data_IF_233384529357
#
_entry.id   IF_233384529357
#
_cell.length_a   1.000
_cell.length_b   1.000
_cell.length_c   1.000
_cell.angle_alpha   90.00
_cell.angle_beta   90.00
_cell.angle_gamma   90.00
#
_symmetry.space_group_name_H-M   'P 1'
#
loop_
_entity.id
_entity.type
_entity.pdbx_description
1 polymer ?
#
# COMPACT_ATOMS: atom_id res chain seq x y z
N UNK A 1 -7.96 7.69 -23.29
CA UNK A 1 -6.96 7.20 -22.38
C UNK A 1 -6.75 5.26 -22.19
N UNK A 2 -8.30 4.93 -22.91
CA UNK A 2 -8.51 3.79 -22.93
C UNK A 2 -7.21 2.89 -23.20
N UNK A 3 -6.33 3.01 -24.57
CA UNK A 3 -5.38 2.38 -24.74
C UNK A 3 -3.76 2.26 -24.01
N UNK A 4 -3.84 3.13 -22.81
CA UNK A 4 -3.14 2.79 -21.78
C UNK A 4 -3.57 2.18 -20.87
N UNK A 5 -4.34 1.74 -20.66
CA UNK A 5 -5.19 0.40 -19.62
C UNK A 5 -5.31 -0.31 -19.67
N UNK A 6 -4.72 -1.40 -19.18
CA UNK A 6 -4.53 -3.23 -19.24
C UNK A 6 -5.57 -3.34 -17.82
N UNK A 7 -6.85 -3.48 -17.94
CA UNK A 7 -7.47 -4.12 -16.98
C UNK A 7 -7.58 -5.40 -16.66
N UNK A 8 -6.95 -5.87 -15.94
CA UNK A 8 -7.20 -7.26 -14.86
C UNK A 8 -8.31 -8.06 -14.09
N UNK A 9 -9.11 -8.67 -14.15
CA UNK A 9 -10.05 -8.88 -13.33
C UNK A 9 -9.53 -10.11 -12.00
N UNK A 10 -8.73 -10.01 -11.28
CA UNK A 10 -8.67 -10.87 -10.50
C UNK A 10 -8.00 -10.19 -9.02
N UNK A 11 -7.85 -10.87 -7.92
CA UNK A 11 -7.14 -10.61 -6.70
C UNK A 11 -6.08 -10.08 -6.71
N UNK A 12 -5.94 -9.11 -6.34
CA UNK A 12 -4.29 -8.20 -6.65
C UNK A 12 -3.17 -9.08 -6.40
N UNK A 13 -2.72 -10.12 -5.57
CA UNK A 13 -1.79 -10.94 -4.93
C UNK A 13 -1.38 -11.76 -6.18
N UNK A 14 -2.27 -12.53 -6.45
CA UNK A 14 -1.74 -13.90 -7.87
C UNK A 14 -1.55 -13.28 -8.55
N UNK A 15 -1.72 -11.88 -9.44
CA UNK A 15 -1.48 -11.07 -10.31
C UNK A 15 0.18 -10.34 -10.08
N UNK A 16 0.50 -10.01 -8.99
CA UNK A 16 1.38 -9.23 -8.66
C UNK A 16 2.72 -10.57 -8.71
N UNK A 17 2.42 -11.27 -7.70
CA UNK A 17 3.00 -12.70 -7.85
C UNK A 17 3.46 -13.23 -9.30
N UNK A 18 2.51 -13.05 -10.11
CA UNK A 18 2.50 -13.36 -11.67
C UNK A 18 3.19 -12.33 -12.39
N UNK A 19 3.44 -11.14 -11.84
CA UNK A 19 4.54 -10.24 -12.24
C UNK A 19 5.93 -10.21 -11.89
N UNK A 20 6.09 -10.88 -10.95
CA UNK A 20 7.09 -11.04 -10.28
C UNK A 20 8.13 -12.52 -11.24
N UNK A 21 6.96 -12.92 -11.53
CA UNK A 21 7.74 -14.36 -12.45
C UNK A 21 8.60 -14.05 -13.58
N UNK A 22 8.36 -12.98 -13.88
CA UNK A 22 9.51 -12.08 -15.00
C UNK A 22 10.55 -11.52 -14.12
N UNK A 23 11.47 -11.65 -14.61
CA UNK A 23 12.87 -10.69 -14.22
C UNK A 23 12.80 -9.70 -15.03
N UNK A 24 12.35 -9.46 -15.85
CA UNK A 24 11.90 -7.77 -16.86
C UNK A 24 10.54 -7.00 -16.24
N UNK A 25 10.47 -7.11 -15.10
CA UNK A 25 9.37 -6.89 -14.47
C UNK A 25 10.05 -6.04 -12.88
N UNK A 26 10.97 -6.82 -12.58
CA UNK A 26 11.68 -6.31 -11.47
C UNK A 26 12.01 -4.48 -11.90
N UNK A 27 11.50 -3.88 -10.71
CA UNK A 27 12.04 -2.37 -10.96
C UNK A 27 11.10 -1.49 -12.49
N UNK A 28 10.73 -2.44 -12.96
CA UNK A 28 9.84 -1.81 -14.55
C UNK A 28 8.60 -0.82 -13.88
N UNK A 29 8.30 -0.79 -12.89
CA UNK A 29 7.11 0.48 -12.63
C UNK A 29 7.71 1.43 -12.08
N UNK A 30 6.69 2.39 -12.26
CA UNK A 30 7.59 4.43 -11.72
C UNK A 30 6.71 4.77 -10.74
N UNK A 31 5.38 3.93 -10.60
CA UNK A 31 4.36 4.57 -9.45
C UNK A 31 3.50 3.16 -9.38
N UNK A 32 2.62 3.28 -8.24
CA UNK A 32 1.93 2.40 -8.02
C UNK A 32 0.76 2.83 -6.80
N UNK A 33 -0.17 2.61 -6.88
CA UNK A 33 -1.54 3.03 -6.50
C UNK A 33 -2.03 1.78 -5.62
N UNK A 34 -1.98 1.89 -4.20
CA UNK A 34 -2.82 0.56 -3.30
C UNK A 34 -4.09 1.19 -2.47
N UNK A 35 -5.06 1.10 -3.44
CA UNK A 35 -6.75 1.26 -2.49
C UNK A 35 -7.28 -0.24 -2.94
N UNK A 36 -6.87 -1.21 -1.83
CA UNK A 36 -8.01 -2.51 -2.03
C UNK A 36 -8.18 -2.72 -0.50
N UNK A 37 -7.85 -3.76 0.24
CA UNK A 37 -8.45 -4.20 1.04
C UNK A 37 -6.92 -4.09 2.03
N UNK A 38 -7.39 -3.77 3.40
CA UNK A 38 -5.96 -2.78 3.89
C UNK A 38 -5.69 -4.27 4.64
N UNK A 39 -6.22 -5.11 4.94
CA UNK A 39 -5.49 -6.28 5.21
C UNK A 39 -4.29 -7.10 4.46
N UNK A 40 -4.06 -6.63 3.60
CA UNK A 40 -2.79 -7.17 2.54
C UNK A 40 -2.29 -6.17 2.09
N UNK A 41 -2.36 -4.62 2.80
CA UNK A 41 -1.48 -3.67 2.45
C UNK A 41 0.41 -3.65 2.61
N UNK A 42 0.53 -4.78 3.47
CA UNK A 42 1.88 -5.40 3.40
C UNK A 42 2.17 -6.18 3.03
N UNK A 43 1.23 -7.24 2.53
CA UNK A 43 1.68 -8.52 1.44
C UNK A 43 1.87 -7.41 0.08
N UNK A 44 1.17 -6.91 -0.26
CA UNK A 44 1.13 -5.75 -1.51
C UNK A 44 2.19 -5.15 -1.42
N UNK A 45 2.79 -4.40 -0.50
CA UNK A 45 4.30 -3.79 -0.08
C UNK A 45 5.04 -4.57 -0.18
N UNK A 46 5.55 -5.87 -0.12
CA UNK A 46 6.56 -6.98 -0.33
C UNK A 46 7.15 -6.86 -1.90
N UNK A 47 5.63 -7.10 -2.63
CA UNK A 47 5.54 -7.21 -3.86
C UNK A 47 6.15 -6.20 -4.62
N UNK A 48 5.37 -4.84 -4.59
CA UNK A 48 5.18 -3.83 -5.01
C UNK A 48 7.05 -2.86 -5.01
N UNK A 49 7.88 -3.26 -3.14
CA UNK A 49 9.32 -2.88 -3.58
C UNK A 49 9.89 -3.81 -4.44
N UNK A 50 9.70 -4.65 -5.07
CA UNK A 50 9.96 -5.56 -5.93
C UNK A 50 9.99 -5.03 -7.81
N UNK A 51 8.75 -4.87 -7.87
CA UNK A 51 8.38 -4.18 -8.93
C UNK A 51 8.69 -2.67 -9.16
N UNK A 52 8.36 -2.13 -8.12
CA UNK A 52 8.79 -0.42 -8.10
C UNK A 52 9.81 0.18 -8.42
N UNK A 53 10.62 0.59 -9.55
CA UNK A 53 11.89 0.90 -9.47
C UNK A 53 12.47 2.04 -8.42
N UNK A 54 13.95 1.51 -8.36
CA UNK A 54 14.77 2.82 -7.63
C UNK A 54 14.45 4.31 -7.38
N UNK A 55 13.80 4.67 -6.55
CA UNK A 55 13.05 6.22 -6.84
C UNK A 55 11.85 6.44 -6.95
N UNK A 56 11.21 4.92 -7.75
CA UNK A 56 9.79 5.08 -8.30
C UNK A 56 9.30 5.17 -6.46
N UNK A 57 7.79 5.84 -6.51
CA UNK A 57 6.78 5.84 -5.53
C UNK A 57 5.25 4.58 -5.72
N UNK A 58 5.03 4.34 -4.51
CA UNK A 58 3.88 4.25 -4.04
C UNK A 58 3.25 4.45 -3.27
N UNK A 59 1.73 4.56 -3.55
CA UNK A 59 1.18 5.83 -2.47
C UNK A 59 0.12 4.15 -2.09
N UNK A 60 -0.28 4.28 -0.25
CA UNK A 60 -1.21 3.87 0.22
C UNK A 60 -2.34 4.60 0.25
N UNK A 61 -3.77 4.33 -0.06
CA UNK A 61 -5.15 5.13 0.35
C UNK A 61 -5.20 4.60 1.76
N UNK A 62 -6.19 5.33 2.33
CA UNK A 62 -6.95 5.19 3.44
C UNK A 62 -6.00 4.99 4.96
N UNK A 63 -4.92 5.16 4.83
CA UNK A 63 -4.18 5.25 6.24
C UNK A 63 -4.38 5.97 7.23
N UNK A 64 -5.11 7.33 7.32
CA UNK A 64 -5.86 7.41 8.58
C UNK A 64 -7.08 6.90 9.30
N UNK A 65 -7.39 6.20 8.24
CA UNK A 65 -8.92 4.99 8.33
C UNK A 65 -10.35 5.74 9.09
N UNK A 66 -10.59 6.80 8.84
CA UNK A 66 -11.85 7.64 9.49
C UNK A 66 -11.18 8.63 11.02
N UNK A 67 -9.91 8.50 10.87
CA UNK A 67 -9.58 8.80 12.30
C UNK A 67 -9.07 7.70 13.62
N UNK A 68 -9.85 6.23 13.11
CA UNK A 68 -10.11 5.51 14.07
C UNK A 68 -8.28 4.87 14.70
N UNK A 69 -7.14 5.42 13.90
CA UNK A 69 -5.92 4.93 14.07
C UNK A 69 -5.15 5.52 15.11
N UNK A 70 -6.35 6.75 15.54
CA UNK A 70 -5.78 7.57 16.62
C UNK A 70 -7.41 7.39 17.48
N UNK A 71 -8.00 6.90 17.59
CA UNK A 71 -9.42 6.65 18.72
C UNK A 71 -8.64 5.68 19.56
N UNK A 72 -10.06 6.15 20.99
CA UNK A 72 -9.30 5.12 21.99
C UNK A 72 -10.76 3.52 21.42
N UNK A 73 -9.60 2.16 21.72
CA UNK A 73 -9.70 0.89 20.98
C UNK A 73 -11.57 0.98 21.76
N UNK A 74 -11.97 1.09 22.97
CA UNK A 74 -12.85 0.95 23.42
C UNK A 74 -14.03 1.50 22.79
N UNK A 75 -13.65 2.84 22.12
CA UNK A 75 -14.57 3.37 20.89
C UNK A 75 -14.77 2.97 19.78
N UNK A 76 -14.07 2.01 19.26
CA UNK A 76 -13.63 1.38 17.50
C UNK A 76 -15.00 0.33 17.87
N UNK A 77 -15.95 0.91 17.06
CA UNK A 77 -17.06 -0.28 16.88
C UNK A 77 -16.63 -1.76 16.09
N UNK A 78 -17.50 -2.66 16.81
CA UNK A 78 -16.49 -4.36 16.60
C UNK A 78 -16.66 -4.96 14.85
N UNK A 79 -16.96 -4.16 14.20
CA UNK A 79 -16.89 -3.92 12.75
C UNK A 79 -15.59 -3.41 11.78
N UNK A 80 -14.89 -2.43 12.80
CA UNK A 80 -14.08 -1.39 12.42
C UNK A 80 -12.65 -1.97 12.77
N UNK A 81 -12.80 -2.33 14.18
CA UNK A 81 -11.73 -3.02 14.86
C UNK A 81 -10.26 -3.58 13.96
N UNK A 82 -10.47 -5.05 13.37
CA UNK A 82 -9.91 -5.75 12.50
C UNK A 82 -8.72 -5.03 11.61
N UNK A 83 -9.66 -4.07 10.60
CA UNK A 83 -8.94 -3.28 9.81
C UNK A 83 -8.53 -2.17 10.48
N UNK A 84 -9.12 -1.46 11.64
CA UNK A 84 -8.37 -0.15 12.00
C UNK A 84 -6.76 -1.06 12.73
N UNK A 85 -6.87 -2.06 13.03
CA UNK A 85 -5.79 -2.68 13.59
C UNK A 85 -4.51 -3.21 12.69
N UNK A 86 -4.91 -3.41 11.16
CA UNK A 86 -4.25 -3.88 10.44
C UNK A 86 -3.78 -2.51 9.72
N UNK A 87 -4.49 -1.78 10.04
CA UNK A 87 -4.14 0.06 9.42
C UNK A 87 -2.34 0.42 10.15
N UNK A 88 -3.21 0.22 11.74
CA UNK A 88 -1.91 0.56 12.14
C UNK A 88 -0.62 -0.16 12.81
N UNK A 89 -0.81 -1.56 12.30
CA UNK A 89 0.15 -2.16 12.24
C UNK A 89 1.18 -1.85 11.02
N UNK A 90 0.29 -1.72 9.60
CA UNK A 90 0.68 -1.48 8.60
C UNK A 90 1.72 0.41 8.70
N UNK A 91 0.69 1.22 9.24
CA UNK A 91 1.67 2.47 9.52
C UNK A 91 3.07 2.55 10.03
N UNK A 92 2.95 1.56 11.33
CA UNK A 92 4.14 1.23 12.09
C UNK A 92 5.23 0.66 11.11
N UNK A 93 4.94 -0.50 10.35
CA UNK A 93 5.79 -1.20 9.56
C UNK A 93 6.40 -0.44 8.58
N UNK A 94 5.56 0.13 7.91
CA UNK A 94 5.73 1.34 6.50
C UNK A 94 6.78 1.81 7.75
N UNK A 95 6.61 2.77 8.75
CA UNK A 95 7.16 4.18 9.16
C UNK A 95 8.84 3.72 9.63
N UNK A 96 8.86 1.78 9.93
CA UNK A 96 9.90 1.36 10.51
C UNK A 96 10.66 0.91 8.98
N UNK A 97 10.73 1.17 8.05
CA UNK A 97 10.89 0.46 6.55
C UNK A 97 12.18 1.28 6.05
N UNK A 98 13.57 0.48 6.04
CA UNK A 98 14.35 1.38 5.50
C UNK A 98 14.46 1.57 4.34
N UNK A 99 14.03 0.86 3.42
CA UNK A 99 13.78 0.90 2.06
C UNK A 99 13.27 2.25 0.89
N UNK A 100 12.13 2.64 2.42
CA UNK A 100 11.21 4.04 1.09
C UNK A 100 11.61 5.09 2.75
N UNK A 101 11.46 6.42 1.89
CA UNK A 101 11.51 7.62 2.58
C UNK A 101 9.87 7.46 2.31
N UNK A 102 9.19 8.21 4.01
CA UNK A 102 7.57 8.50 3.96
C UNK A 102 6.98 9.34 4.12
N UNK A 103 5.78 9.92 3.33
CA UNK A 103 5.11 10.82 4.51
C UNK A 103 3.72 10.92 3.57
N UNK A 104 3.50 10.79 4.85
CA UNK A 104 1.99 10.79 5.50
C UNK A 104 1.10 12.18 5.21
N UNK A 105 0.40 12.38 4.41
CA UNK A 105 -0.24 13.48 4.36
C UNK A 105 -1.94 13.35 4.54
N UNK A 106 -2.59 14.14 5.27
CA UNK A 106 -3.65 13.92 5.95
C UNK A 106 -4.52 14.91 4.72
N UNK A 107 -4.80 13.68 3.51
CA UNK A 107 -5.20 14.40 2.65
C UNK A 107 -6.50 12.95 2.17
N UNK A 108 -7.94 12.98 1.83
CA UNK A 108 -9.10 12.46 1.98
C UNK A 108 -8.93 11.57 3.36
N UNK A 109 -8.77 10.39 3.43
CA UNK A 109 -8.82 9.78 4.30
C UNK A 109 -7.22 9.30 5.17
N UNK A 110 -6.58 10.18 4.41
CA UNK A 110 -4.94 9.43 4.73
C UNK A 110 -4.60 8.99 3.70
N UNK A 111 -3.73 9.90 3.06
CA UNK A 111 -2.10 9.04 1.90
C UNK A 111 -0.96 8.71 2.87
N UNK A 112 -0.48 7.61 2.49
CA UNK A 112 1.18 7.79 2.91
C UNK A 112 1.67 7.57 1.44
N UNK A 113 2.82 8.57 0.72
CA UNK A 113 3.71 8.24 -0.10
C UNK A 113 4.76 7.90 0.21
N UNK A 114 5.13 6.98 -0.31
CA UNK A 114 6.45 5.92 0.21
C UNK A 114 7.31 5.95 -1.04
N UNK A 115 8.70 6.56 -1.16
CA UNK A 115 9.52 6.63 -2.23
C UNK A 115 10.46 5.66 -2.00
N UNK A 116 10.84 4.60 -2.83
CA UNK A 116 11.52 3.60 -2.67
C UNK A 116 13.30 4.27 -2.98
N UNK A 117 13.98 3.73 -1.64
CA UNK A 117 15.50 4.46 -1.87
C UNK A 117 16.58 3.27 -2.33
N UNK A 118 16.07 1.82 -2.47
CA UNK A 118 17.20 1.06 -2.88
C UNK A 118 16.28 -0.22 -2.83
#
# INVERSE_FOLDING_TARGET
>A
MEHKIDFIQSEALPVLDNLLRKEANEGSYDFAYVDADKLNYWNYHERLMKLVKVGGIIVYDNTLWGGSVAADPATVGHRGGAVTQSTIQFNKSIAADPRVDISLAPLGDGITVCRRIY
#
